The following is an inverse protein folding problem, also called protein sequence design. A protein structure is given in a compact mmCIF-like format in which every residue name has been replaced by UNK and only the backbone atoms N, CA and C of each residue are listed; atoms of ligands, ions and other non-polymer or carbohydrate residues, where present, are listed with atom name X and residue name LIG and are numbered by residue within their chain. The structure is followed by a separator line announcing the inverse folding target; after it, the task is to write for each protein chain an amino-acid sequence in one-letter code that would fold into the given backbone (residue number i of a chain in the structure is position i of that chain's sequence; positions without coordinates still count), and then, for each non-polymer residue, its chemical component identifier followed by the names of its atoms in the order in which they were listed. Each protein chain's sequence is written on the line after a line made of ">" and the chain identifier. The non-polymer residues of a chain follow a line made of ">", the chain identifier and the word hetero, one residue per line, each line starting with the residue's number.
data_IF_192711827085
#
_entry.id   IF_192711827085
#
_cell.length_a   1.000
_cell.length_b   1.000
_cell.length_c   1.000
_cell.angle_alpha   90.00
_cell.angle_beta   90.00
_cell.angle_gamma   90.00
#
_symmetry.space_group_name_H-M   'P 1'
#
loop_
_entity.id
_entity.type
_entity.pdbx_description
1 polymer ?
#
# COMPACT_ATOMS: atom_id res chain seq x y z
N UNK A 1 -7.32 -16.69 -9.80
CA UNK A 1 -7.74 -16.15 -8.92
C UNK A 1 -6.90 -15.08 -7.95
N UNK A 2 -7.78 -13.57 -8.00
CA UNK A 2 -6.04 -12.40 -7.34
C UNK A 2 -7.10 -12.54 -5.74
N UNK A 3 -6.56 -12.05 -4.72
CA UNK A 3 -6.61 -11.29 -3.66
C UNK A 3 -5.48 -10.56 -3.45
N UNK A 4 -5.72 -9.44 -3.11
CA UNK A 4 -5.41 -7.92 -2.88
C UNK A 4 -5.70 -7.06 -2.27
N UNK A 5 -5.10 -6.13 -1.43
CA UNK A 5 -4.93 -5.35 -0.67
C UNK A 5 -4.12 -3.48 -0.69
N UNK A 6 -5.15 -2.73 -0.12
CA UNK A 6 -4.71 -1.63 -0.26
C UNK A 6 -4.72 -1.26 -1.51
N UNK A 7 -3.17 -0.53 -1.70
CA UNK A 7 -2.67 -0.25 -3.02
C UNK A 7 -2.58 -1.41 -4.07
N UNK A 8 -2.43 -2.72 -3.48
CA UNK A 8 -2.26 -3.62 -4.57
C UNK A 8 -3.39 -4.16 -5.14
N UNK A 9 -4.82 -3.59 -4.16
CA UNK A 9 -6.10 -3.82 -4.72
C UNK A 9 -6.32 -2.98 -6.12
N UNK A 10 -5.68 -1.58 -6.14
CA UNK A 10 -6.02 -0.87 -7.50
C UNK A 10 -5.39 -1.83 -8.32
N UNK A 11 -4.36 -2.47 -8.61
CA UNK A 11 -3.39 -2.93 -9.46
C UNK A 11 -4.13 -4.38 -9.77
N UNK A 12 -4.68 -4.49 -8.81
CA UNK A 12 -5.33 -5.63 -9.05
C UNK A 12 -6.77 -5.66 -9.88
N UNK A 13 -7.50 -4.97 -9.76
CA UNK A 13 -8.99 -4.72 -10.23
C UNK A 13 -8.66 -4.04 -11.88
N UNK A 14 -7.27 -3.48 -12.38
CA UNK A 14 -6.40 -3.39 -13.88
C UNK A 14 -6.39 -4.72 -14.36
N UNK A 15 -5.66 -5.24 -13.67
CA UNK A 15 -5.20 -6.75 -13.74
C UNK A 15 -6.28 -7.39 -14.23
N UNK A 16 -7.19 -7.37 -13.77
CA UNK A 16 -8.63 -8.32 -13.64
C UNK A 16 -9.26 -8.03 -14.92
N UNK A 17 -9.45 -6.61 -15.46
CA UNK A 17 -9.87 -6.41 -16.48
C UNK A 17 -9.10 -6.48 -18.06
N UNK A 18 -7.99 -7.01 -17.64
CA UNK A 18 -7.18 -6.97 -18.88
C UNK A 18 -6.87 -8.50 -18.81
N UNK A 19 -7.26 -9.22 -18.03
CA UNK A 19 -6.82 -10.94 -18.33
C UNK A 19 -7.86 -11.55 -17.83
N UNK A 20 -8.26 -12.29 -19.04
CA UNK A 20 -9.66 -13.28 -18.94
C UNK A 20 -9.86 -14.17 -18.56
N UNK A 21 -8.10 -15.36 -18.00
CA UNK A 21 -8.44 -15.93 -17.35
C UNK A 21 -8.64 -15.71 -15.73
N UNK A 22 -8.40 -14.54 -15.03
CA UNK A 22 -8.71 -13.95 -13.81
C UNK A 22 -10.34 -13.88 -13.47
N UNK A 23 -11.06 -14.96 -13.24
CA UNK A 23 -12.16 -14.70 -13.08
C UNK A 23 -12.74 -14.51 -12.04
N UNK A 24 -12.06 -13.99 -10.53
CA UNK A 24 -12.42 -14.24 -9.34
C UNK A 24 -11.33 -12.86 -8.70
N UNK A 25 -11.58 -12.17 -8.07
CA UNK A 25 -11.18 -11.06 -7.90
C UNK A 25 -11.42 -10.62 -5.83
N UNK A 26 -11.15 -10.91 -5.07
CA UNK A 26 -11.36 -10.02 -3.50
C UNK A 26 -10.13 -9.41 -3.34
N UNK A 27 -11.32 -7.60 -3.12
CA UNK A 27 -10.48 -6.86 -2.76
C UNK A 27 -10.79 -6.46 -0.92
N UNK A 28 -9.07 -6.24 -0.34
CA UNK A 28 -9.43 -5.97 0.81
C UNK A 28 -8.88 -4.39 0.87
N UNK A 29 -9.54 -3.58 1.56
CA UNK A 29 -9.41 -1.87 2.11
C UNK A 29 -9.24 -1.55 0.45
N UNK A 30 -9.28 -1.57 -0.58
CA UNK A 30 -8.75 -1.19 -2.38
C UNK A 30 -9.39 -1.28 -3.55
N UNK A 31 -8.80 -0.98 -4.32
CA UNK A 31 -9.63 -0.95 -5.51
C UNK A 31 -10.80 0.06 -5.73
N UNK A 32 -11.51 0.61 -4.92
CA UNK A 32 -12.75 1.51 -5.24
C UNK A 32 -12.44 2.56 -5.05
N UNK A 33 -10.96 3.37 -4.91
CA UNK A 33 -10.75 5.02 -4.79
C UNK A 33 -11.43 5.35 -6.09
N UNK A 34 -12.01 6.54 -5.75
CA UNK A 34 -11.63 7.17 -7.49
C UNK A 34 -10.56 8.27 -7.32
N UNK A 35 -10.15 7.82 -8.27
CA UNK A 35 -8.19 8.18 -8.87
C UNK A 35 -8.78 10.32 -8.59
N UNK A 36 -9.64 10.17 -9.38
CA UNK A 36 -10.15 11.93 -9.68
C UNK A 36 -10.59 12.88 -8.54
N UNK A 37 -10.66 12.15 -7.49
CA UNK A 37 -11.14 12.76 -6.12
C UNK A 37 -10.01 12.63 -5.23
N UNK A 38 -9.15 11.86 -5.54
CA UNK A 38 -7.95 12.31 -4.62
C UNK A 38 -7.02 13.50 -5.03
N UNK A 39 -5.87 13.71 -4.41
CA UNK A 39 -4.59 15.16 -4.35
C UNK A 39 -4.43 14.54 -6.25
N UNK A 40 -3.87 15.74 -6.80
CA UNK A 40 -3.01 15.28 -8.40
C UNK A 40 -1.78 14.66 -7.81
N UNK A 41 -1.49 13.78 -9.05
CA UNK A 41 0.08 12.74 -8.92
C UNK A 41 1.30 13.63 -8.27
N UNK A 42 0.74 14.89 -8.87
CA UNK A 42 2.29 15.75 -8.39
C UNK A 42 2.79 15.96 -7.14
N UNK A 43 1.51 16.24 -6.50
CA UNK A 43 1.02 16.44 -4.56
C UNK A 43 1.32 15.23 -4.65
N UNK A 44 0.77 14.07 -4.78
CA UNK A 44 0.87 12.83 -4.29
C UNK A 44 2.30 12.18 -3.75
N UNK A 45 3.10 12.75 -5.10
CA UNK A 45 4.52 12.10 -5.46
C UNK A 45 5.23 13.08 -4.16
N UNK A 46 5.02 14.44 -4.17
CA UNK A 46 5.57 15.11 -3.28
C UNK A 46 5.52 14.72 -2.03
N UNK A 47 4.34 14.36 -1.50
CA UNK A 47 4.09 14.26 -0.40
C UNK A 47 4.83 13.06 0.40
N UNK A 48 4.68 12.04 -0.52
CA UNK A 48 5.27 10.64 0.06
C UNK A 48 6.54 10.83 0.06
N UNK A 49 7.31 11.60 -0.92
CA UNK A 49 8.94 11.58 -0.92
C UNK A 49 9.16 12.33 0.50
N UNK A 50 8.40 13.41 1.33
CA UNK A 50 8.63 14.51 1.76
C UNK A 50 8.32 13.38 3.04
N UNK A 51 7.33 12.61 3.15
CA UNK A 51 7.10 11.09 3.84
C UNK A 51 8.00 10.38 4.09
N UNK A 52 8.84 9.99 3.26
CA UNK A 52 10.18 9.12 2.81
C UNK A 52 11.41 9.83 3.53
N UNK A 53 11.56 11.00 3.39
CA UNK A 53 12.56 12.29 3.63
C UNK A 53 12.70 12.04 5.46
N UNK A 54 11.48 12.39 5.95
CA UNK A 54 11.14 12.84 7.78
C UNK A 54 11.11 11.10 8.54
N UNK A 55 10.67 10.52 7.80
CA UNK A 55 10.54 8.94 8.22
C UNK A 55 11.79 8.50 8.30
N UNK A 56 12.70 8.47 9.50
CA UNK A 56 13.80 8.54 9.88
C UNK A 56 14.03 7.89 11.39
N UNK A 57 14.82 7.08 11.60
CA UNK A 57 15.20 6.43 12.80
C UNK A 57 16.44 6.39 13.63
N UNK A 58 16.62 7.15 14.84
CA UNK A 58 18.21 6.70 15.39
C UNK A 58 18.37 5.15 15.79
N UNK A 59 17.34 4.51 15.98
CA UNK A 59 17.73 2.81 15.78
C UNK A 59 16.71 2.02 15.03
N UNK A 60 16.97 0.84 14.39
CA UNK A 60 16.12 -0.26 13.82
C UNK A 60 14.99 -0.64 14.90
N UNK A 61 15.23 -0.16 16.51
CA UNK A 61 14.35 -1.16 17.44
C UNK A 61 13.27 -0.01 17.61
N UNK A 62 13.43 1.15 17.13
CA UNK A 62 12.76 2.72 17.59
C UNK A 62 11.85 2.19 16.60
N UNK A 63 11.89 2.09 15.26
CA UNK A 63 11.57 2.12 13.69
C UNK A 63 10.67 0.96 13.76
N UNK A 64 10.99 -0.40 14.63
CA UNK A 64 10.21 -1.15 14.66
C UNK A 64 9.11 -1.16 15.92
N UNK A 65 9.21 -0.22 16.98
CA UNK A 65 8.37 -0.36 17.86
C UNK A 65 7.13 0.58 17.42
N UNK A 66 7.49 2.18 17.03
CA UNK A 66 7.08 3.03 16.00
C UNK A 66 5.88 2.16 15.10
N UNK A 67 6.41 1.37 13.96
CA UNK A 67 5.36 0.35 13.42
C UNK A 67 4.02 -0.12 14.21
N UNK A 68 4.52 -1.05 15.26
CA UNK A 68 3.96 -1.81 16.25
C UNK A 68 2.80 -1.13 17.34
N UNK A 69 3.25 0.29 17.52
CA UNK A 69 1.90 1.16 18.12
C UNK A 69 1.12 1.68 17.00
N UNK A 70 1.37 1.87 16.10
CA UNK A 70 0.43 1.99 14.58
C UNK A 70 -0.58 0.75 14.25
N UNK A 71 -0.38 -0.46 14.59
CA UNK A 71 -0.75 -1.63 14.35
C UNK A 71 -1.95 -2.24 15.10
N UNK A 72 -2.83 -2.54 14.96
CA UNK A 72 -3.75 -3.00 15.90
C UNK A 72 -3.29 -4.41 16.33
N UNK A 73 -2.76 -5.22 15.56
CA UNK A 73 -2.25 -6.59 15.73
C UNK A 73 -1.11 -7.08 15.52
N UNK A 74 -0.12 -7.44 16.27
CA UNK A 74 0.97 -7.68 16.38
C UNK A 74 1.75 -8.85 16.29
N UNK A 75 1.99 -9.82 14.66
CA UNK A 75 2.82 -10.80 14.85
C UNK A 75 4.52 -11.35 14.45
N UNK A 76 5.09 -12.10 14.47
CA UNK A 76 6.34 -12.29 14.24
C UNK A 76 6.50 -11.83 13.13
N UNK A 77 5.79 -12.43 11.94
CA UNK A 77 5.40 -11.73 10.47
C UNK A 77 5.55 -9.90 10.00
N UNK A 78 4.61 -9.90 10.92
CA UNK A 78 4.90 -8.38 11.03
C UNK A 78 6.35 -7.78 11.55
N UNK A 79 7.01 -8.30 12.62
CA UNK A 79 8.32 -7.63 12.96
C UNK A 79 9.06 -7.75 11.80
N UNK A 80 9.63 -8.85 11.73
CA UNK A 80 10.26 -9.51 10.56
C UNK A 80 9.93 -8.20 9.26
N UNK A 81 8.68 -8.65 8.62
CA UNK A 81 8.51 -7.45 7.51
C UNK A 81 9.27 -5.85 7.74
N UNK A 82 8.46 -5.57 9.18
CA UNK A 82 9.09 -4.12 9.63
C UNK A 82 10.56 -4.42 9.25
N UNK A 83 11.17 -5.00 10.11
CA UNK A 83 12.87 -4.96 10.20
C UNK A 83 13.90 -4.93 8.85
N UNK A 84 12.61 -5.79 7.80
CA UNK A 84 13.34 -6.42 6.58
C UNK A 84 12.94 -4.90 5.63
N UNK A 85 12.02 -3.53 5.95
CA UNK A 85 11.71 -2.64 5.23
C UNK A 85 12.41 -1.57 5.66
N UNK A 86 13.40 -1.40 7.08
CA UNK A 86 14.04 -0.39 7.39
C UNK A 86 15.66 -0.38 6.90
N UNK A 87 16.66 0.55 6.08
CA UNK A 87 17.88 -0.30 5.89
C UNK A 87 18.92 1.52 6.40
N UNK A 88 20.19 0.93 6.81
CA UNK A 88 21.12 1.91 8.09
C UNK A 88 21.48 2.46 6.73
N UNK A 89 21.38 4.00 6.55
CA UNK A 89 22.33 4.95 5.84
C UNK A 89 23.57 5.40 6.73
N UNK A 90 24.54 4.41 6.28
CA UNK A 90 26.15 4.90 6.52
C UNK A 90 26.30 6.16 6.90
N UNK A 91 26.05 7.10 6.23
CA UNK A 91 26.05 8.73 5.68
C UNK A 91 25.32 9.58 6.73
N UNK A 92 24.42 9.45 6.62
CA UNK A 92 23.14 10.29 7.78
C UNK A 92 22.93 9.51 8.94
N UNK A 93 23.83 8.54 9.44
CA UNK A 93 23.85 7.55 10.55
C UNK A 93 22.49 7.24 11.27
N UNK A 94 21.27 7.25 10.42
CA UNK A 94 19.83 6.74 10.58
C UNK A 94 19.51 5.72 9.60
N UNK A 95 18.51 4.79 10.57
CA UNK A 95 17.69 4.50 9.65
C UNK A 95 16.20 4.49 8.84
N UNK A 96 16.15 4.40 7.97
CA UNK A 96 14.71 5.10 6.87
C UNK A 96 14.34 3.45 6.33
N UNK A 97 13.17 4.05 5.28
CA UNK A 97 12.78 2.84 4.74
C UNK A 97 13.35 2.42 3.58
N UNK A 98 13.72 0.95 3.51
CA UNK A 98 14.11 0.84 1.99
C UNK A 98 13.60 0.94 0.68
N UNK A 99 13.25 2.33 0.38
CA UNK A 99 12.24 2.69 -0.60
C UNK A 99 12.93 3.73 -1.47
N UNK A 100 13.13 3.66 -2.71
CA UNK A 100 13.75 4.71 -3.92
C UNK A 100 12.88 6.02 -3.55
N UNK A 101 13.41 6.87 -4.30
CA UNK A 101 12.11 8.23 -4.23
C UNK A 101 11.72 7.45 -6.53
N UNK A 102 13.03 7.37 -6.57
CA UNK A 102 12.58 6.36 -8.31
C UNK A 102 11.19 5.13 -8.05
N UNK A 103 11.56 4.28 -6.91
CA UNK A 103 10.65 3.34 -7.08
C UNK A 103 9.13 3.65 -6.66
N UNK A 104 8.96 4.97 -5.39
CA UNK A 104 7.92 5.47 -5.32
C UNK A 104 7.19 6.25 -6.70
N UNK A 105 7.49 7.21 -7.06
CA UNK A 105 7.71 7.87 -7.91
C UNK A 105 6.79 6.84 -8.85
N UNK A 106 7.38 5.66 -9.63
CA UNK A 106 7.12 4.66 -10.59
C UNK A 106 5.75 4.04 -9.82
N UNK A 107 5.82 3.74 -8.47
CA UNK A 107 4.45 2.82 -8.04
C UNK A 107 3.39 4.12 -8.30
N UNK A 108 3.18 5.49 -7.93
CA UNK A 108 2.34 5.77 -7.71
C UNK A 108 2.12 6.18 -9.26
N UNK A 109 2.94 6.56 -10.01
CA UNK A 109 2.86 6.64 -11.77
C UNK A 109 1.72 5.65 -12.14
N UNK A 110 2.24 4.35 -11.86
CA UNK A 110 1.34 3.12 -12.60
C UNK A 110 0.42 2.88 -11.67
N UNK A 111 -0.30 3.96 -10.73
CA UNK A 111 -1.50 3.53 -9.99
C UNK A 111 -2.55 4.31 -10.90
N UNK A 112 -1.70 5.18 -11.21
CA UNK A 112 -2.64 6.41 -11.61
C UNK A 112 -3.20 5.94 -13.20
N UNK A 113 -2.06 5.59 -14.31
CA UNK A 113 -2.09 4.77 -15.07
C UNK A 113 -2.84 3.30 -15.06
N UNK A 114 -3.11 2.75 -14.00
CA UNK A 114 -3.50 1.29 -14.57
C UNK A 114 -5.20 1.52 -13.93
N UNK A 115 -5.40 3.03 -13.42
CA UNK A 115 -7.04 3.42 -12.92
C UNK A 115 -8.10 2.31 -13.15
N UNK A 116 -8.56 1.93 -13.18
CA UNK A 116 -9.96 0.86 -13.84
C UNK A 116 -11.13 1.09 -12.68
N UNK A 117 -12.32 1.62 -13.09
CA UNK A 117 -13.65 1.59 -12.33
C UNK A 117 -14.20 -0.02 -12.18
N UNK A 118 -14.75 -0.59 -10.69
CA UNK A 118 -14.96 -1.61 -10.79
C UNK A 118 -16.18 -2.02 -11.93
N UNK A 119 -16.72 -1.44 -12.48
CA UNK A 119 -18.01 -1.14 -13.66
C UNK A 119 -17.40 -2.15 -15.10
N UNK A 120 -15.87 -1.93 -15.00
CA UNK A 120 -14.99 -3.05 -16.41
C UNK A 120 -14.74 -4.01 -15.66
N UNK A 121 -15.31 -4.68 -14.37
CA UNK A 121 -15.35 -6.47 -13.88
C UNK A 121 -17.22 -6.90 -14.58
N UNK A 122 -17.93 -5.80 -14.53
CA UNK A 122 -19.32 -6.78 -15.34
C UNK A 122 -19.49 -8.27 -15.28
N UNK A 123 -18.09 -8.65 -15.86
CA UNK A 123 -18.36 -10.24 -16.19
C UNK A 123 -17.76 -11.37 -15.49
N UNK A 124 -16.72 -10.68 -13.95
CA UNK A 124 -16.22 -11.11 -13.54
C UNK A 124 -16.56 -11.04 -11.84
N UNK A 125 -15.94 -12.36 -11.16
CA UNK A 125 -16.82 -12.25 -9.72
C UNK A 125 -15.69 -11.54 -8.34
N UNK A 126 -16.49 -10.63 -8.05
CA UNK A 126 -15.62 -9.78 -7.79
C UNK A 126 -16.40 -9.22 -6.06
N UNK A 127 -15.54 -9.31 -4.99
CA UNK A 127 -16.04 -9.35 -3.68
C UNK A 127 -15.28 -8.22 -3.36
N UNK A 128 -15.83 -7.32 -2.45
CA UNK A 128 -15.09 -6.38 -1.89
C UNK A 128 -15.00 -6.07 -0.25
N UNK A 129 -14.32 -6.20 0.60
CA UNK A 129 -14.58 -6.04 1.94
C UNK A 129 -13.49 -4.74 2.66
N UNK A 130 -14.92 -3.83 3.08
CA UNK A 130 -13.79 -2.93 3.25
C UNK A 130 -14.13 -2.57 5.26
N UNK A 131 -12.73 -2.29 5.75
CA UNK A 131 -13.14 -2.49 7.04
C UNK A 131 -14.22 -1.58 7.83
N UNK A 132 -14.70 -1.61 8.89
CA UNK A 132 -15.93 -0.97 9.62
C UNK A 132 -15.39 -0.12 10.10
N UNK A 133 -15.00 1.22 10.25
CA UNK A 133 -14.95 2.33 10.48
C UNK A 133 -14.90 2.76 12.50
N UNK A 134 -15.86 1.81 12.95
CA UNK A 134 -15.76 1.51 14.75
C UNK A 134 -16.05 0.22 15.13
N UNK A 135 -15.86 -0.68 14.27
CA UNK A 135 -15.32 -2.23 15.06
C UNK A 135 -14.28 -2.75 15.09
N UNK A 136 -14.23 -2.94 16.53
CA UNK A 136 -12.46 -3.42 17.07
C UNK A 136 -12.00 -4.50 16.18
N UNK A 137 -11.09 -4.70 15.49
CA UNK A 137 -10.91 -6.15 14.63
C UNK A 137 -10.97 -7.47 15.60
N UNK A 138 -12.21 -8.55 15.03
CA UNK A 138 -12.01 -9.47 15.82
C UNK A 138 -10.76 -10.07 15.99
N UNK A 139 -10.61 -9.97 17.72
CA UNK A 139 -9.06 -10.48 17.72
C UNK A 139 -9.18 -12.34 17.31
#
# INVERSE_FOLDING_TARGET
>A
MLIAHSLGADLAVYLTSVYDKITHLVLLDGGYINMDKICPLNVEIEDSLNYLQTSVYESLKKAVITEKQSSAVWSENLERAAKESFVFDKVQKHWHLSLSKKLMTHLLTIRRQAFRNLSFLKNKNASLFIPEINQETPI
#
